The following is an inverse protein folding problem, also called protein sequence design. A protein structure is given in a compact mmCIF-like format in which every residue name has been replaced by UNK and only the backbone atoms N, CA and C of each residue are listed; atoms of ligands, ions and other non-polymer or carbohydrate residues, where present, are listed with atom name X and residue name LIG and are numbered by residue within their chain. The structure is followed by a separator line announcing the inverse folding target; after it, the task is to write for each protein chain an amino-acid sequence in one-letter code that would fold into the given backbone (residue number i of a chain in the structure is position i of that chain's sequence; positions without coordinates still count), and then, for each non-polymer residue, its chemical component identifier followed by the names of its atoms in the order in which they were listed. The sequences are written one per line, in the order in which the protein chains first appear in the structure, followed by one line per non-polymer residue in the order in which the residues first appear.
data_IF_346204173344
#
_entry.id   IF_346204173344
#
_cell.length_a   1.000
_cell.length_b   1.000
_cell.length_c   1.000
_cell.angle_alpha   90.00
_cell.angle_beta   90.00
_cell.angle_gamma   90.00
#
_symmetry.space_group_name_H-M   'P 1'
#
loop_
_entity.id
_entity.type
_entity.pdbx_description
1 polymer ?
#
# COMPACT_ATOMS: atom_id res chain seq x y z
N UNK A 1 -8.07 6.03 10.25
CA UNK A 1 -8.73 4.71 9.48
C UNK A 1 -8.67 4.22 11.11
N UNK A 2 -10.43 3.44 11.50
CA UNK A 2 -11.24 3.11 12.66
C UNK A 2 -11.53 1.72 12.32
N UNK A 3 -10.94 0.32 13.11
CA UNK A 3 -11.81 -0.47 12.85
C UNK A 3 -12.39 -0.57 13.93
N UNK A 4 -13.91 -0.86 14.13
CA UNK A 4 -14.65 -1.20 15.12
C UNK A 4 -15.40 -2.54 14.48
N UNK A 5 -15.14 -3.77 16.01
CA UNK A 5 -15.80 -5.08 15.77
C UNK A 5 -17.29 -4.68 16.26
N UNK A 6 -18.30 -5.62 15.28
CA UNK A 6 -19.22 -5.79 15.76
C UNK A 6 -19.66 -7.17 16.22
N UNK A 7 -19.68 -6.58 17.84
CA UNK A 7 -19.99 -8.10 18.67
C UNK A 7 -21.41 -8.58 19.20
N UNK A 8 -22.11 -9.62 19.21
CA UNK A 8 -22.95 -10.17 19.90
C UNK A 8 -23.34 -9.68 21.33
N UNK A 9 -23.97 -10.10 22.06
CA UNK A 9 -24.30 -9.84 23.80
C UNK A 9 -23.23 -11.01 24.14
N UNK A 10 -23.05 -12.02 23.48
CA UNK A 10 -22.27 -13.42 24.45
C UNK A 10 -20.51 -12.97 23.82
N UNK A 11 -19.96 -11.62 23.18
CA UNK A 11 -18.90 -11.23 23.01
C UNK A 11 -18.64 -12.51 21.31
N UNK A 12 -19.15 -12.59 20.64
CA UNK A 12 -18.85 -13.31 19.63
C UNK A 12 -18.87 -11.98 18.33
N UNK A 13 -17.78 -12.03 17.39
CA UNK A 13 -17.86 -11.05 16.43
C UNK A 13 -18.06 -11.71 15.05
N UNK A 14 -19.39 -11.00 14.85
CA UNK A 14 -20.01 -11.23 14.05
C UNK A 14 -19.37 -10.38 12.25
N UNK A 15 -18.98 -8.95 12.47
CA UNK A 15 -18.60 -8.40 11.87
C UNK A 15 -17.37 -7.66 12.15
N UNK A 16 -16.99 -6.45 10.91
CA UNK A 16 -16.41 -5.22 11.34
C UNK A 16 -16.73 -4.40 10.18
N UNK A 17 -17.17 -2.97 11.24
CA UNK A 17 -17.42 -1.66 10.36
C UNK A 17 -16.21 -1.12 10.17
N UNK A 18 -15.45 -0.40 9.09
CA UNK A 18 -14.22 -0.06 8.67
C UNK A 18 -14.74 1.59 8.64
N UNK A 19 -14.89 2.49 9.62
CA UNK A 19 -14.34 4.12 9.18
C UNK A 19 -13.58 4.46 8.53
N UNK A 20 -13.45 4.62 6.83
CA UNK A 20 -12.83 5.38 6.26
C UNK A 20 -13.10 6.47 6.28
N UNK A 21 -12.47 7.80 7.28
CA UNK A 21 -12.46 8.63 6.79
C UNK A 21 -11.47 9.06 5.97
N UNK A 22 -12.25 9.41 4.78
CA UNK A 22 -11.91 9.97 3.54
C UNK A 22 -10.63 10.67 3.81
N UNK A 23 -9.33 9.65 3.30
CA UNK A 23 -8.01 10.61 2.92
C UNK A 23 -8.20 11.37 1.48
N UNK A 24 -8.56 12.51 1.58
CA UNK A 24 -9.26 13.72 0.81
C UNK A 24 -8.47 13.17 -0.55
N UNK A 25 -9.85 13.19 -1.83
CA UNK A 25 -9.28 12.87 -2.78
C UNK A 25 -7.81 12.97 -3.38
N UNK A 26 -7.08 12.04 -3.60
CA UNK A 26 -5.32 11.97 -3.74
C UNK A 26 -5.83 13.37 -4.55
N UNK A 27 -4.75 14.64 -4.51
CA UNK A 27 -4.82 15.70 -5.36
C UNK A 27 -3.79 14.73 -6.61
N UNK A 28 -4.85 14.89 -7.85
CA UNK A 28 -4.85 14.66 -8.98
C UNK A 28 -2.88 14.50 -9.45
N UNK A 29 -2.04 13.31 -8.85
CA UNK A 29 -0.65 13.57 -8.94
C UNK A 29 -0.30 13.76 -10.35
N UNK A 30 0.19 15.05 -10.79
CA UNK A 30 0.66 14.87 -12.18
C UNK A 30 1.03 13.78 -12.87
N UNK A 31 0.67 13.57 -13.94
CA UNK A 31 0.64 11.75 -14.45
C UNK A 31 2.38 11.68 -14.77
N UNK A 32 3.24 12.69 -15.07
CA UNK A 32 4.16 12.78 -15.21
C UNK A 32 5.08 12.21 -13.78
N UNK A 33 4.87 12.50 -12.42
CA UNK A 33 5.89 11.86 -11.39
C UNK A 33 5.22 10.54 -10.91
N UNK A 34 4.02 10.39 -11.56
CA UNK A 34 3.33 8.83 -11.34
C UNK A 34 4.52 8.02 -12.17
N UNK A 35 4.57 8.55 -13.60
CA UNK A 35 5.27 7.65 -14.20
C UNK A 35 6.82 7.63 -13.87
N UNK A 36 7.24 8.90 -13.46
CA UNK A 36 8.62 8.47 -13.03
C UNK A 36 8.83 7.76 -12.14
N UNK A 37 8.09 7.48 -10.88
CA UNK A 37 7.87 6.67 -10.19
C UNK A 37 8.09 5.47 -10.69
N UNK A 38 7.45 5.37 -11.52
CA UNK A 38 6.78 3.79 -12.03
C UNK A 38 8.18 3.40 -12.55
N UNK A 39 8.75 4.25 -13.57
CA UNK A 39 10.30 3.93 -13.83
C UNK A 39 11.00 3.65 -12.99
N UNK A 40 11.42 4.52 -12.24
CA UNK A 40 12.19 3.99 -11.07
C UNK A 40 12.27 2.72 -10.40
N UNK A 41 10.86 2.29 -10.07
CA UNK A 41 10.45 1.46 -10.22
C UNK A 41 11.11 -0.11 -10.66
N UNK A 42 10.42 -0.13 -11.82
CA UNK A 42 11.05 -1.03 -12.94
C UNK A 42 12.63 -1.16 -12.99
N UNK A 43 13.25 0.36 -13.13
CA UNK A 43 14.45 -0.14 -12.92
C UNK A 43 15.51 -0.30 -12.16
N UNK A 44 14.78 -0.51 -11.16
CA UNK A 44 14.97 -1.25 -9.63
C UNK A 44 15.02 -2.70 -9.52
N UNK A 45 13.98 -2.89 -10.26
CA UNK A 45 12.98 -4.48 -10.33
C UNK A 45 14.01 -4.75 -11.63
N UNK A 46 14.57 -4.15 -12.28
CA UNK A 46 15.44 -4.99 -13.58
C UNK A 46 17.22 -4.80 -12.64
N UNK A 47 17.51 -4.09 -12.11
CA UNK A 47 18.51 -4.00 -10.85
C UNK A 47 18.53 -5.40 -10.62
N UNK A 48 17.33 -5.36 -9.77
CA UNK A 48 17.93 -6.93 -8.62
C UNK A 48 17.45 -8.10 -9.79
N UNK A 49 17.03 -8.45 -10.56
CA UNK A 49 16.97 -9.52 -11.41
C UNK A 49 17.43 -9.44 -12.18
N UNK A 50 19.09 -8.55 -12.89
CA UNK A 50 20.31 -8.91 -13.72
C UNK A 50 21.46 -8.79 -13.26
N UNK A 51 21.42 -7.60 -11.54
CA UNK A 51 22.68 -7.04 -11.14
C UNK A 51 22.87 -8.24 -9.64
N UNK A 52 22.97 -9.53 -9.68
CA UNK A 52 23.04 -10.72 -8.85
C UNK A 52 23.38 -10.35 -7.58
N UNK A 53 22.77 -10.31 -6.40
CA UNK A 53 23.28 -10.20 -5.19
C UNK A 53 24.22 -10.78 -4.68
N UNK A 54 25.18 -9.61 -5.35
CA UNK A 54 26.82 -9.79 -4.66
C UNK A 54 27.14 -9.42 -2.95
N UNK A 55 26.67 -10.36 -1.99
CA UNK A 55 26.63 -9.83 -0.72
C UNK A 55 28.28 -10.54 -0.86
N UNK A 56 29.36 -9.75 -1.06
CA UNK A 56 30.80 -10.37 -0.78
C UNK A 56 31.03 -9.28 0.75
N UNK A 57 31.18 -10.20 1.75
CA UNK A 57 32.48 -9.73 2.89
C UNK A 57 31.98 -8.45 3.02
#
# INVERSE_FOLDING_TARGET
MNIELIKTSDNRVIGAQVSHHHLGKHKEEPEKDFLQRVKLFAENLDRLKNGGCNYAN
#
